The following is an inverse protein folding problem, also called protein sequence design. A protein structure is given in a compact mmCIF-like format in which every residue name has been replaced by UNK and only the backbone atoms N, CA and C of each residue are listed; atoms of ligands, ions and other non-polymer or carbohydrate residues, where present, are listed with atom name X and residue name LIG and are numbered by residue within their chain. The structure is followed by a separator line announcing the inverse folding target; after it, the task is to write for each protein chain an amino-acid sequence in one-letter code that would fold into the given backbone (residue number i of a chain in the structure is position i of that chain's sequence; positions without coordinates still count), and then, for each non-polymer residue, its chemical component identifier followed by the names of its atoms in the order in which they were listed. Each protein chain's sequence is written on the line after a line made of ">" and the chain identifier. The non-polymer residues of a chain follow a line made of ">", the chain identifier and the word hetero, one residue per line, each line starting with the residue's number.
data_IF_771673157213
#
_entry.id   IF_771673157213
#
_cell.length_a   1.000
_cell.length_b   1.000
_cell.length_c   1.000
_cell.angle_alpha   90.00
_cell.angle_beta   90.00
_cell.angle_gamma   90.00
#
_symmetry.space_group_name_H-M   'P 1'
#
loop_
_entity.id
_entity.type
_entity.pdbx_description
1 polymer ?
#
# COMPACT_ATOMS: atom_id res chain seq x y z
N UNK A 1 -3.67 33.35 -6.45
CA UNK A 1 -3.13 31.94 -6.51
C UNK A 1 -2.42 31.99 -5.31
N UNK A 2 -3.17 31.30 -4.11
CA UNK A 2 -2.65 31.11 -2.79
C UNK A 2 -1.01 30.45 -3.33
N UNK A 3 0.27 30.83 -2.89
CA UNK A 3 1.55 30.47 -3.09
C UNK A 3 1.67 29.38 -1.38
N UNK A 4 1.93 27.48 -1.82
CA UNK A 4 2.80 27.12 -0.56
C UNK A 4 3.89 27.20 -0.24
N UNK A 5 4.07 27.23 1.36
CA UNK A 5 5.58 28.10 1.33
C UNK A 5 6.38 26.79 1.15
N UNK A 6 5.48 25.99 2.19
CA UNK A 6 6.09 25.02 2.44
C UNK A 6 5.19 23.74 2.97
N UNK A 7 5.94 22.17 2.89
CA UNK A 7 4.90 21.34 2.91
C UNK A 7 5.73 19.73 3.82
N UNK A 8 5.21 19.50 5.01
CA UNK A 8 5.59 18.55 6.15
C UNK A 8 4.66 17.76 6.26
N UNK A 9 5.15 16.37 5.41
CA UNK A 9 4.18 15.40 4.80
C UNK A 9 5.72 13.98 4.95
N UNK A 10 5.18 12.81 5.01
CA UNK A 10 5.42 11.35 4.71
C UNK A 10 5.80 11.50 2.95
N UNK A 11 7.19 11.25 2.44
CA UNK A 11 7.29 11.38 1.28
C UNK A 11 6.66 9.45 0.38
N UNK A 12 5.57 9.95 -0.50
CA UNK A 12 4.80 8.84 -0.35
C UNK A 12 5.04 8.44 -1.48
N UNK A 13 5.94 7.84 -2.31
CA UNK A 13 6.60 7.36 -3.09
C UNK A 13 7.61 6.42 -2.88
N UNK A 14 8.61 7.16 -1.21
CA UNK A 14 9.13 5.85 -0.75
C UNK A 14 8.57 5.09 0.09
N UNK A 15 7.24 5.59 0.74
CA UNK A 15 6.42 4.61 1.21
C UNK A 15 5.51 3.48 0.63
N UNK A 16 5.73 3.77 -0.66
CA UNK A 16 4.91 2.61 -1.36
C UNK A 16 5.84 1.62 -1.49
N UNK A 17 6.98 2.27 -1.66
CA UNK A 17 8.11 1.18 -2.37
C UNK A 17 8.69 0.61 -0.81
N UNK A 18 8.49 0.78 0.67
CA UNK A 18 8.61 0.24 1.58
C UNK A 18 7.92 -0.83 1.54
N UNK A 19 6.56 -0.89 1.07
CA UNK A 19 5.08 -1.34 1.43
C UNK A 19 5.41 -2.89 0.21
N UNK A 20 6.26 -2.05 -1.15
CA UNK A 20 6.63 -3.21 -2.04
C UNK A 20 7.70 -4.44 -1.24
N UNK A 21 8.82 -3.20 -0.97
CA UNK A 21 10.34 -4.30 -0.43
C UNK A 21 9.71 -5.16 0.55
N UNK A 22 8.94 -4.80 1.51
CA UNK A 22 8.46 -5.83 2.42
C UNK A 22 7.25 -6.98 2.18
N UNK A 23 6.46 -6.56 1.36
CA UNK A 23 5.52 -7.70 0.66
C UNK A 23 6.08 -8.98 0.01
N UNK A 24 7.43 -8.18 -0.88
CA UNK A 24 7.95 -8.99 -1.85
C UNK A 24 9.05 -9.30 -0.93
N UNK A 25 9.44 -9.00 0.36
CA UNK A 25 10.43 -10.02 1.18
C UNK A 25 9.68 -11.41 1.79
N UNK A 26 8.12 -11.54 2.14
CA UNK A 26 7.75 -12.27 2.66
C UNK A 26 7.98 -13.52 2.10
N UNK A 27 8.39 -14.62 2.83
CA UNK A 27 8.91 -16.08 1.92
C UNK A 27 7.81 -16.83 1.03
N UNK A 28 6.14 -16.75 1.80
CA UNK A 28 5.41 -17.31 1.30
C UNK A 28 4.68 -16.48 -0.58
N UNK A 29 5.65 -15.03 -0.48
CA UNK A 29 5.34 -14.91 -1.62
C UNK A 29 6.47 -14.77 -2.57
N UNK A 30 7.69 -14.67 -2.05
CA UNK A 30 9.24 -14.84 -2.39
C UNK A 30 8.74 -16.03 -2.89
N UNK A 31 8.45 -17.19 -2.81
CA UNK A 31 8.25 -18.31 -3.12
C UNK A 31 7.34 -18.87 -3.96
N UNK A 32 5.63 -18.13 -4.09
CA UNK A 32 4.79 -17.80 -5.41
C UNK A 32 5.35 -17.04 -6.35
N UNK A 33 6.17 -16.00 -6.14
CA UNK A 33 6.78 -15.39 -7.75
C UNK A 33 7.88 -16.32 -8.10
N UNK A 34 8.89 -16.59 -7.20
CA UNK A 34 9.68 -17.87 -8.27
C UNK A 34 9.24 -18.64 -9.12
N UNK A 35 7.78 -19.39 -8.70
CA UNK A 35 7.36 -20.57 -8.52
C UNK A 35 6.49 -20.06 -10.35
N UNK A 36 6.13 -18.97 -10.17
CA UNK A 36 5.32 -18.60 -11.35
C UNK A 36 6.09 -18.46 -13.03
N UNK A 37 5.05 -18.84 -13.82
CA UNK A 37 5.18 -18.97 -14.79
C UNK A 37 3.96 -18.50 -15.92
N UNK A 38 4.51 -18.13 -17.12
CA UNK A 38 3.36 -17.89 -18.11
C UNK A 38 2.01 -18.31 -17.93
N UNK A 39 2.32 -19.82 -18.07
CA UNK A 39 1.23 -21.05 -17.86
C UNK A 39 0.28 -21.22 -16.87
N UNK A 40 1.02 -20.80 -15.23
CA UNK A 40 1.05 -20.89 -13.95
C UNK A 40 1.34 -18.64 -13.86
N UNK A 41 0.77 -18.07 -14.31
CA UNK A 41 1.01 -16.54 -13.83
C UNK A 41 0.31 -16.23 -12.54
N UNK A 42 0.84 -15.61 -11.61
CA UNK A 42 0.56 -15.48 -10.63
C UNK A 42 0.07 -13.26 -10.39
N UNK A 43 -0.94 -12.79 -9.35
CA UNK A 43 -1.26 -11.75 -9.33
C UNK A 43 -0.96 -10.77 -8.38
N UNK A 44 -0.97 -9.79 -8.32
CA UNK A 44 -0.50 -8.92 -6.86
C UNK A 44 -1.14 -7.78 -7.42
N UNK A 45 -2.50 -7.37 -6.71
CA UNK A 45 -3.09 -6.14 -6.35
C UNK A 45 -2.79 -4.84 -6.01
N UNK A 46 -2.97 -3.84 -6.76
CA UNK A 46 -2.50 -2.07 -5.91
C UNK A 46 -3.84 -2.17 -5.94
N UNK A 47 -4.47 -1.67 -4.73
CA UNK A 47 -5.91 -1.73 -4.41
C UNK A 47 -5.79 -0.04 -4.19
N UNK A 48 -5.50 1.02 -4.88
CA UNK A 48 -5.13 2.74 -5.20
C UNK A 48 -6.82 3.43 -5.07
N UNK A 49 -7.14 3.79 -3.53
CA UNK A 49 -8.50 4.24 -3.55
C UNK A 49 -8.76 5.89 -4.60
N UNK A 50 -7.68 6.61 -5.05
CA UNK A 50 -8.02 7.73 -5.98
C UNK A 50 -6.75 7.23 -6.94
N UNK A 51 -6.93 7.95 -8.35
CA UNK A 51 -6.16 7.86 -8.85
C UNK A 51 -5.79 9.67 -9.19
N UNK A 52 -6.44 10.59 -8.12
CA UNK A 52 -5.98 12.24 -8.53
C UNK A 52 -5.47 12.88 -7.32
N UNK A 53 -5.60 12.03 -6.30
CA UNK A 53 -4.90 12.03 -4.88
C UNK A 53 -3.08 12.54 -4.65
N UNK A 54 -2.33 13.48 -4.84
CA UNK A 54 -1.16 13.06 -4.80
C UNK A 54 -0.42 12.17 -3.58
N UNK A 55 -0.99 12.23 -2.65
CA UNK A 55 -0.42 11.27 -2.06
C UNK A 55 -0.98 9.82 -2.04
N UNK A 56 -2.20 9.52 -2.34
CA UNK A 56 -2.29 8.21 -2.71
C UNK A 56 -1.45 7.75 -4.13
N UNK A 57 -1.59 8.95 -5.24
CA UNK A 57 -1.27 9.13 -6.52
C UNK A 57 0.66 8.61 -6.00
N UNK A 58 1.18 8.77 -5.23
CA UNK A 58 2.56 8.71 -5.00
C UNK A 58 2.78 7.46 -4.30
N UNK A 59 1.73 7.30 -3.75
CA UNK A 59 1.96 5.54 -2.75
C UNK A 59 2.02 4.90 -3.84
N UNK A 60 0.81 4.44 -4.94
CA UNK A 60 0.20 3.80 -6.01
C UNK A 60 2.05 3.94 -7.13
N UNK A 61 2.42 5.06 -6.99
CA UNK A 61 3.60 4.79 -8.17
C UNK A 61 4.69 4.17 -7.49
N UNK A 62 5.09 4.64 -6.37
CA UNK A 62 6.48 4.22 -5.44
C UNK A 62 6.27 2.42 -5.40
N UNK A 63 4.95 2.15 -5.13
CA UNK A 63 4.72 0.60 -4.73
C UNK A 63 4.98 -0.02 -6.24
N UNK A 64 4.31 0.61 -7.40
CA UNK A 64 4.42 -0.23 -8.98
C UNK A 64 5.78 -0.13 -9.02
N UNK A 65 6.21 0.94 -9.12
CA UNK A 65 8.07 1.45 -9.62
C UNK A 65 9.09 0.34 -8.92
N UNK A 66 8.85 0.53 -7.27
CA UNK A 66 9.23 -0.76 -6.58
C UNK A 66 9.19 -2.31 -6.48
N UNK A 67 8.18 -2.37 -6.66
CA UNK A 67 7.01 -3.41 -6.75
C UNK A 67 8.23 -4.43 -8.49
N UNK A 68 7.76 -3.61 -8.98
CA UNK A 68 8.20 -3.92 -10.54
C UNK A 68 10.00 -4.47 -10.88
N UNK A 69 10.47 -3.25 -10.30
CA UNK A 69 11.97 -3.57 -10.17
C UNK A 69 12.53 -4.95 -9.27
N UNK A 70 12.29 -5.51 -8.28
CA UNK A 70 11.65 -6.41 -7.68
C UNK A 70 11.69 -7.55 -8.85
N UNK A 71 10.44 -7.85 -9.01
CA UNK A 71 9.85 -8.59 -10.01
C UNK A 71 10.73 -8.82 -11.23
N UNK A 72 11.15 -7.66 -11.39
CA UNK A 72 12.14 -7.68 -13.02
C UNK A 72 13.48 -8.78 -12.98
N UNK A 73 14.19 -8.75 -11.36
CA UNK A 73 15.03 -9.16 -11.02
C UNK A 73 14.53 -11.34 -11.13
N UNK A 74 13.36 -11.53 -10.71
CA UNK A 74 13.12 -12.76 -10.84
C UNK A 74 12.67 -13.19 -12.13
N UNK A 75 12.00 -12.08 -13.08
CA UNK A 75 10.92 -12.41 -14.11
C UNK A 75 11.17 -11.11 -15.33
N UNK A 76 12.86 -11.51 -16.21
CA UNK A 76 13.03 -10.40 -16.68
C UNK A 76 11.91 -10.49 -17.95
N UNK A 77 11.49 -8.88 -18.80
CA UNK A 77 10.35 -8.88 -19.48
C UNK A 77 9.09 -9.23 -18.90
N UNK A 78 9.07 -10.10 -17.91
CA UNK A 78 7.76 -11.10 -18.24
C UNK A 78 6.90 -10.48 -16.80
N UNK A 79 6.69 -8.98 -16.48
CA UNK A 79 5.83 -8.37 -15.42
C UNK A 79 5.00 -7.47 -16.47
N UNK A 80 3.78 -7.39 -15.94
CA UNK A 80 2.52 -6.88 -16.29
C UNK A 80 2.13 -5.82 -15.47
N UNK A 81 1.52 -4.36 -15.76
CA UNK A 81 0.74 -3.40 -15.07
C UNK A 81 -0.58 -3.84 -15.49
N UNK A 82 -1.78 -4.16 -14.92
CA UNK A 82 -3.31 -4.17 -15.98
C UNK A 82 -4.20 -3.33 -15.07
N UNK A 83 -5.42 -3.08 -15.04
CA UNK A 83 -6.34 -2.73 -14.89
C UNK A 83 -6.97 -1.10 -14.76
N UNK A 84 -5.95 -0.08 -14.73
CA UNK A 84 -5.95 1.58 -14.70
C UNK A 84 -5.36 2.20 -15.68
N UNK A 85 -5.67 2.97 -16.65
CA UNK A 85 -4.85 3.20 -17.98
C UNK A 85 -4.00 4.39 -17.68
N UNK A 86 -4.04 4.99 -16.40
CA UNK A 86 -3.16 5.85 -16.25
C UNK A 86 -1.56 5.17 -15.82
N UNK A 87 -1.57 3.65 -15.02
CA UNK A 87 -0.76 2.49 -14.93
C UNK A 87 -0.27 1.61 -15.26
N UNK A 88 -0.71 1.42 -16.67
CA UNK A 88 -0.59 0.21 -17.17
C UNK A 88 0.36 0.24 -17.82
N UNK A 89 1.24 -0.74 -18.04
CA UNK A 89 2.45 -1.32 -18.60
C UNK A 89 2.99 -2.74 -18.91
N UNK A 90 2.49 -2.95 -20.29
CA UNK A 90 2.41 -4.61 -20.76
C UNK A 90 3.71 -4.79 -20.31
N UNK A 91 4.12 -6.18 -20.63
CA UNK A 91 5.56 -7.33 -20.65
C UNK A 91 5.83 -7.02 -21.84
N UNK A 92 7.46 -7.68 -21.84
CA UNK A 92 7.83 -7.36 -23.53
C UNK A 92 7.44 -9.09 -23.41
N UNK A 93 7.42 -9.82 -22.69
CA UNK A 93 7.35 -11.55 -23.09
C UNK A 93 5.96 -11.63 -22.21
N UNK A 94 5.16 -13.44 -22.73
CA UNK A 94 4.21 -13.23 -21.84
C UNK A 94 4.57 -13.18 -20.29
N UNK A 95 2.97 -12.61 -19.78
CA UNK A 95 3.37 -12.28 -18.28
C UNK A 95 3.28 -13.65 -17.62
N UNK A 96 4.41 -13.68 -16.32
CA UNK A 96 4.38 -14.62 -15.10
C UNK A 96 3.90 -13.79 -13.69
N UNK A 97 4.22 -12.43 -13.95
CA UNK A 97 3.90 -11.50 -12.96
C UNK A 97 2.73 -11.03 -13.66
N UNK A 98 2.03 -10.36 -12.98
CA UNK A 98 0.66 -9.09 -13.00
C UNK A 98 0.47 -8.36 -12.05
N UNK A 99 0.85 -7.20 -12.17
CA UNK A 99 0.14 -6.17 -10.86
C UNK A 99 -0.89 -5.44 -11.41
N UNK A 100 -2.25 -5.84 -10.67
CA UNK A 100 -3.24 -5.22 -11.35
C UNK A 100 -3.75 -4.23 -10.25
N UNK A 101 -3.73 -2.55 -10.60
CA UNK A 101 -4.17 -1.67 -10.24
C UNK A 101 -5.71 -1.46 -10.54
N UNK A 102 -6.37 -1.30 -9.16
CA UNK A 102 -8.03 -1.04 -9.04
C UNK A 102 -7.90 0.44 -7.73
N UNK A 103 -9.06 0.94 -9.13
CA UNK A 103 -9.10 2.15 -8.60
C UNK A 103 -11.03 2.05 -8.67
N UNK A 104 -11.58 2.43 -7.72
CA UNK A 104 -13.47 2.47 -7.04
C UNK A 104 -13.37 3.27 -7.89
N UNK A 105 -14.72 2.91 -7.99
CA UNK A 105 -15.74 4.63 -8.34
C UNK A 105 -15.34 5.58 -8.01
N UNK A 106 -15.63 5.80 -6.75
CA UNK A 106 -15.40 6.55 -5.91
C UNK A 106 -14.88 5.96 -4.50
N UNK A 107 -14.76 7.45 -3.56
CA UNK A 107 -13.52 7.18 -2.22
C UNK A 107 -15.18 6.70 -1.27
N UNK A 108 -16.05 6.31 -1.87
CA UNK A 108 -17.32 6.09 -0.61
C UNK A 108 -16.88 4.29 0.10
N UNK A 109 -17.31 3.98 1.11
CA UNK A 109 -16.97 2.73 1.38
C UNK A 109 -17.62 1.55 0.92
N UNK A 110 -18.48 2.13 0.17
CA UNK A 110 -19.75 0.64 -0.45
C UNK A 110 -18.75 0.63 -1.65
N UNK A 111 -18.12 1.71 -2.52
CA UNK A 111 -17.54 1.35 -4.02
C UNK A 111 -15.95 0.94 -3.73
N UNK A 112 -15.56 1.11 -2.35
CA UNK A 112 -14.42 0.84 -2.26
C UNK A 112 -14.43 -1.12 -1.58
N UNK A 113 -15.82 -1.40 -1.14
CA UNK A 113 -16.16 -2.54 -0.66
C UNK A 113 -15.80 -3.39 -2.15
N UNK A 114 -16.99 -2.67 -2.88
CA UNK A 114 -17.11 -3.47 -4.38
C UNK A 114 -15.88 -3.86 -4.99
N UNK A 115 -15.15 -2.63 -5.39
CA UNK A 115 -14.04 -3.22 -5.80
C UNK A 115 -12.81 -4.13 -5.09
N UNK A 116 -13.19 -4.21 -3.47
CA UNK A 116 -12.41 -5.08 -2.96
C UNK A 116 -12.97 -6.32 -3.06
N UNK A 117 -14.67 -7.07 -3.79
CA UNK A 117 -15.14 -7.95 -3.78
C UNK A 117 -14.80 -8.39 -4.82
N UNK A 118 -14.34 -7.11 -6.16
CA UNK A 118 -14.03 -7.26 -7.54
C UNK A 118 -12.35 -7.94 -7.30
N UNK A 119 -11.58 -7.70 -6.49
CA UNK A 119 -9.77 -7.84 -6.22
C UNK A 119 -10.31 -9.36 -6.17
N UNK A 120 -10.68 -9.51 -4.91
CA UNK A 120 -11.11 -10.77 -4.17
C UNK A 120 -11.67 -11.93 -5.16
N UNK A 121 -12.08 -11.67 -6.35
CA UNK A 121 -12.60 -12.88 -7.46
C UNK A 121 -11.28 -12.51 -8.38
N UNK A 122 -10.37 -12.46 -8.54
CA UNK A 122 -9.13 -12.40 -9.45
C UNK A 122 -8.81 -13.67 -9.26
N UNK A 123 -8.16 -14.86 -10.07
CA UNK A 123 -7.89 -15.88 -10.18
C UNK A 123 -6.14 -15.31 -10.08
N UNK A 124 -5.75 -16.61 -9.09
CA UNK A 124 -3.92 -16.91 -8.88
C UNK A 124 -4.15 -14.98 -8.40
N UNK A 125 -4.66 -14.62 -7.21
CA UNK A 125 -3.93 -13.52 -6.48
C UNK A 125 -3.60 -13.81 -5.63
N UNK A 126 -2.52 -13.34 -4.81
CA UNK A 126 -1.20 -13.97 -4.17
C UNK A 126 -1.62 -13.01 -3.20
N UNK A 127 -2.02 -11.17 -3.50
CA UNK A 127 -1.10 -10.42 -2.22
C UNK A 127 -1.81 -9.08 -2.61
N UNK A 128 -2.55 -8.13 -1.54
CA UNK A 128 -3.00 -7.09 -2.23
C UNK A 128 -2.32 -5.78 -1.31
N UNK A 129 -1.84 -4.80 -2.01
CA UNK A 129 -1.42 -3.32 -1.35
C UNK A 129 -2.54 -2.71 -1.31
N UNK A 130 -3.15 -1.80 0.05
CA UNK A 130 -4.25 -0.91 0.25
C UNK A 130 -3.13 0.14 0.23
N UNK A 131 -3.53 1.49 -0.56
CA UNK A 131 -3.15 2.79 -0.71
C UNK A 131 -3.56 3.74 0.75
N UNK A 132 -3.89 3.21 1.13
CA UNK A 132 -4.38 3.72 2.34
C UNK A 132 -5.72 3.28 3.68
N UNK A 133 -6.33 3.95 4.08
CA UNK A 133 -7.21 3.19 5.35
C UNK A 133 -8.87 2.90 4.71
N UNK A 134 -9.32 4.24 3.14
CA UNK A 134 -9.98 3.15 2.98
C UNK A 134 -10.70 2.21 2.35
N UNK A 135 -9.29 2.15 1.78
CA UNK A 135 -8.95 0.52 1.11
C UNK A 135 -8.73 -0.21 2.07
N UNK A 136 -7.94 -0.57 2.80
CA UNK A 136 -8.28 -1.49 3.45
C UNK A 136 -9.29 -1.59 4.17
N UNK A 137 -10.29 -0.37 4.48
CA UNK A 137 -11.86 -0.28 5.18
C UNK A 137 -12.76 -1.05 3.98
N UNK A 138 -12.61 -1.07 2.66
CA UNK A 138 -13.03 -2.05 1.66
C UNK A 138 -12.31 -3.40 1.61
N UNK A 139 -11.54 -4.22 2.26
CA UNK A 139 -10.83 -5.36 1.87
C UNK A 139 -11.70 -5.65 3.43
N UNK A 140 -11.28 -5.21 4.61
CA UNK A 140 -12.10 -5.34 5.54
C UNK A 140 -13.34 -6.23 5.51
N UNK A 141 -14.45 -4.93 4.75
CA UNK A 141 -15.98 -5.01 5.01
C UNK A 141 -16.00 -6.43 3.81
N UNK A 142 -14.99 -6.42 2.45
CA UNK A 142 -15.27 -7.34 1.37
C UNK A 142 -15.26 -8.92 2.19
N UNK A 143 -14.33 -9.00 3.23
CA UNK A 143 -13.89 -9.91 4.19
C UNK A 143 -14.58 -10.60 5.27
N UNK A 144 -15.69 -10.10 5.56
CA UNK A 144 -16.15 -10.81 6.82
C UNK A 144 -15.82 -9.98 7.90
N UNK A 145 -15.43 -8.34 7.69
CA UNK A 145 -14.76 -7.59 8.92
C UNK A 145 -13.24 -7.38 9.30
N UNK A 146 -12.84 -8.55 8.33
CA UNK A 146 -11.07 -9.18 8.16
C UNK A 146 -11.22 -11.40 8.50
N UNK A 147 -12.44 -11.37 9.25
CA UNK A 147 -12.28 -12.65 9.34
C UNK A 147 -11.66 -14.14 8.35
N UNK A 148 -12.33 -13.77 7.16
CA UNK A 148 -11.78 -14.48 6.10
C UNK A 148 -10.59 -14.64 5.53
N UNK A 149 -9.69 -13.48 6.35
CA UNK A 149 -8.75 -13.35 5.87
C UNK A 149 -7.75 -14.47 7.20
N UNK A 150 -8.16 -14.88 8.16
CA UNK A 150 -7.59 -15.46 9.47
C UNK A 150 -7.13 -16.77 8.41
N UNK A 151 -5.21 -17.06 9.28
CA UNK A 151 -4.31 -17.54 8.82
C UNK A 151 -4.64 -19.27 9.02
N UNK A 152 -5.73 -19.31 9.52
CA UNK A 152 -5.89 -20.87 10.18
C UNK A 152 -7.27 -21.17 9.69
N UNK A 153 -8.22 -20.47 9.25
CA UNK A 153 -9.27 -20.99 8.88
C UNK A 153 -10.16 -19.98 8.09
N UNK A 154 -9.32 -18.95 7.68
CA UNK A 154 -10.26 -18.01 7.05
C UNK A 154 -9.95 -18.49 5.04
N UNK A 155 -11.34 -17.94 4.80
CA UNK A 155 -11.57 -18.55 2.84
C UNK A 155 -10.29 -17.68 2.28
N UNK A 156 -9.60 -16.61 2.64
CA UNK A 156 -8.49 -16.36 1.80
C UNK A 156 -7.54 -16.20 2.75
N UNK A 157 -7.18 -17.66 3.32
CA UNK A 157 -5.72 -17.81 4.58
C UNK A 157 -4.38 -17.47 4.10
N UNK A 158 -4.39 -17.57 2.67
CA UNK A 158 -3.07 -17.75 1.78
C UNK A 158 -3.10 -16.38 1.38
N UNK A 159 -3.46 -15.78 1.20
CA UNK A 159 -3.63 -14.32 0.78
C UNK A 159 -3.15 -13.28 1.55
N UNK A 160 -2.02 -12.48 0.97
CA UNK A 160 -1.57 -11.15 2.02
C UNK A 160 -1.99 -10.38 1.63
N UNK A 161 -2.66 -9.51 2.85
CA UNK A 161 -2.56 -8.38 2.65
C UNK A 161 -1.71 -7.07 3.54
N UNK A 162 -1.32 -5.95 3.04
CA UNK A 162 -0.43 -4.91 3.57
C UNK A 162 -0.98 -3.65 3.18
N UNK A 163 -2.01 -2.82 4.25
CA UNK A 163 -2.38 -2.01 3.92
C UNK A 163 -1.51 -0.30 3.98
N UNK A 164 -1.66 0.74 4.49
CA UNK A 164 -1.59 1.91 4.43
C UNK A 164 -1.87 3.01 5.31
N UNK A 165 -1.59 3.41 6.53
CA UNK A 165 -1.73 4.31 7.79
C UNK A 165 -2.25 3.02 9.04
N UNK A 166 -2.72 3.77 9.86
CA UNK A 166 -3.02 2.83 11.51
C UNK A 166 -4.48 3.15 12.29
N UNK A 167 -5.30 3.24 11.32
CA UNK A 167 -6.99 3.03 11.48
C UNK A 167 -6.66 2.04 12.71
N UNK A 168 -7.92 2.48 13.60
CA UNK A 168 -8.27 1.38 14.41
C UNK A 168 -8.34 -0.19 13.83
N UNK A 169 -9.59 -0.46 13.13
CA UNK A 169 -9.63 -1.65 12.48
C UNK A 169 -8.54 -2.36 11.61
N UNK A 170 -7.90 -1.31 11.06
CA UNK A 170 -6.44 -1.86 10.61
C UNK A 170 -5.67 -2.75 11.82
N UNK A 171 -5.25 -1.64 13.12
CA UNK A 171 -4.17 -1.93 13.96
C UNK A 171 -5.02 -3.32 14.17
N UNK A 172 -6.33 -3.59 14.85
CA UNK A 172 -6.74 -4.69 14.74
C UNK A 172 -6.37 -6.09 14.10
N UNK A 173 -6.90 -5.38 12.46
CA UNK A 173 -6.28 -6.71 11.66
C UNK A 173 -5.04 -7.52 11.67
N UNK A 174 -3.72 -6.10 11.98
CA UNK A 174 -2.56 -6.70 12.14
C UNK A 174 -2.22 -7.85 13.34
N UNK A 175 -3.40 -7.24 14.34
CA UNK A 175 -2.62 -7.79 15.79
C UNK A 175 -3.69 -9.27 16.01
N UNK A 176 -4.52 -9.32 14.72
CA UNK A 176 -5.41 -10.57 14.51
C UNK A 176 -4.51 -11.47 13.73
N UNK A 177 -3.45 -10.73 12.79
CA UNK A 177 -2.90 -11.57 11.77
C UNK A 177 -3.55 -12.13 10.73
N UNK A 178 -4.86 -10.99 10.34
CA UNK A 178 -5.65 -11.29 9.57
C UNK A 178 -4.75 -10.33 7.93
N UNK A 179 -4.21 -9.27 8.75
CA UNK A 179 -2.94 -8.49 7.57
C UNK A 179 -1.42 -8.40 8.04
N UNK A 180 -0.83 -8.75 7.38
CA UNK A 180 0.74 -9.31 7.40
C UNK A 180 1.00 -7.64 8.58
N UNK A 181 1.04 -6.50 7.97
CA UNK A 181 1.57 -5.41 8.08
C UNK A 181 0.82 -4.54 7.83
N UNK A 182 1.29 -2.53 7.98
CA UNK A 182 0.90 -1.56 7.05
C UNK A 182 1.93 -0.73 6.96
N UNK A 183 2.23 0.15 6.48
CA UNK A 183 2.92 1.37 6.34
C UNK A 183 2.27 2.47 7.04
N UNK A 184 2.91 2.88 8.21
CA UNK A 184 2.59 3.98 9.36
C UNK A 184 2.98 5.10 8.66
N UNK A 185 2.31 6.28 8.73
CA UNK A 185 2.87 7.64 8.74
C UNK A 185 3.55 8.76 10.08
N UNK A 186 4.28 9.17 10.21
CA UNK A 186 4.56 10.17 11.96
C UNK A 186 3.29 11.54 11.89
N UNK A 187 1.92 11.33 12.35
CA UNK A 187 1.23 12.25 12.04
C UNK A 187 1.84 13.26 13.11
N UNK A 188 2.54 13.10 14.35
CA UNK A 188 2.95 13.86 15.07
C UNK A 188 3.82 14.91 14.54
N UNK A 189 4.51 14.42 13.41
CA UNK A 189 5.90 15.02 13.09
C UNK A 189 5.38 15.85 12.02
N UNK A 190 4.53 15.52 11.34
CA UNK A 190 3.24 16.48 9.96
C UNK A 190 3.10 17.37 10.83
N UNK A 191 2.08 17.54 11.94
CA UNK A 191 1.26 18.63 12.40
C UNK A 191 2.67 19.41 13.44
N UNK A 192 3.90 18.61 13.93
CA UNK A 192 4.87 19.66 14.73
C UNK A 192 5.70 20.74 13.43
N UNK A 193 6.22 20.02 12.72
CA UNK A 193 6.47 20.64 11.62
C UNK A 193 6.22 21.61 10.66
N UNK A 194 4.62 21.05 10.60
CA UNK A 194 3.42 22.09 10.15
C UNK A 194 3.46 23.81 10.82
N UNK A 195 3.29 23.60 12.14
CA UNK A 195 3.41 24.51 13.32
C UNK A 195 4.60 25.30 13.20
N UNK A 196 5.96 24.58 13.18
CA UNK A 196 7.21 25.12 13.34
C UNK A 196 7.07 26.09 12.25
N UNK A 197 7.42 25.33 10.67
CA UNK A 197 7.22 26.33 9.61
C UNK A 197 6.37 27.22 9.78
N UNK A 198 5.34 27.20 9.86
CA UNK A 198 4.11 28.73 9.75
C UNK A 198 5.23 29.58 10.47
N UNK A 199 5.22 29.20 11.79
CA UNK A 199 5.69 29.93 12.72
C UNK A 199 7.26 30.79 12.13
N UNK A 200 8.44 30.23 11.77
CA UNK A 200 9.18 30.67 10.78
C UNK A 200 8.73 31.46 9.43
N UNK A 201 7.69 31.01 8.75
CA UNK A 201 7.52 31.64 7.44
C UNK A 201 6.62 33.22 8.20
N UNK A 202 5.71 33.18 9.43
CA UNK A 202 5.89 34.08 9.89
C UNK A 202 6.45 35.46 10.40
N UNK A 203 7.83 34.83 10.72
CA UNK A 203 9.12 36.03 11.05
C UNK A 203 9.98 35.91 9.96
N UNK A 204 9.34 35.62 8.78
CA UNK A 204 10.30 35.86 7.47
C UNK A 204 11.73 34.72 7.92
N UNK A 205 12.04 33.67 8.11
CA UNK A 205 12.76 33.43 8.44
C UNK A 205 12.83 31.90 7.22
N UNK A 206 14.30 31.82 6.62
CA UNK A 206 13.96 30.78 5.70
C UNK A 206 13.32 29.47 5.90
N UNK A 207 12.87 28.73 5.41
CA UNK A 207 12.37 27.29 5.70
C UNK A 207 12.31 26.76 4.29
N UNK A 208 12.56 25.56 4.58
CA UNK A 208 12.81 24.00 4.05
C UNK A 208 11.47 23.97 3.01
N UNK A 209 11.14 23.66 1.38
CA UNK A 209 9.99 24.15 0.91
C UNK A 209 9.56 22.47 1.00
N UNK A 210 9.82 20.94 1.54
CA UNK A 210 9.60 19.90 1.71
C UNK A 210 10.36 19.41 2.93
N UNK A 211 9.22 19.21 3.89
CA UNK A 211 9.72 18.33 4.99
C UNK A 211 9.53 16.85 5.03
N UNK A 212 10.30 16.00 4.85
CA UNK A 212 9.93 14.77 4.75
C UNK A 212 9.66 14.02 6.35
N UNK A 213 8.92 13.71 6.66
CA UNK A 213 8.62 13.02 8.25
C UNK A 213 9.01 11.37 7.96
N UNK A 214 9.10 10.86 7.53
CA UNK A 214 9.02 9.26 6.97
C UNK A 214 8.37 8.68 6.97
N UNK A 215 8.32 7.02 7.41
CA UNK A 215 7.30 6.58 7.59
C UNK A 215 7.98 5.01 8.23
N UNK A 216 7.10 4.25 8.98
CA UNK A 216 7.63 2.89 9.08
C UNK A 216 6.50 1.63 8.93
N UNK A 217 7.11 0.54 8.78
CA UNK A 217 6.36 -0.27 8.54
C UNK A 217 6.12 -0.87 9.67
N UNK A 218 5.03 -1.56 10.11
CA UNK A 218 4.48 -2.24 11.00
C UNK A 218 3.69 -3.69 10.96
N UNK A 219 4.27 -4.69 11.76
CA UNK A 219 3.57 -6.00 12.05
C UNK A 219 3.15 -6.28 13.44
N UNK A 220 2.73 -7.68 12.92
CA UNK A 220 2.24 -8.40 14.57
C UNK A 220 3.24 -8.43 15.61
N UNK A 221 4.42 -8.25 14.94
CA UNK A 221 6.18 -8.74 15.76
C UNK A 221 6.08 -7.47 16.58
N UNK A 222 6.02 -6.05 15.82
CA UNK A 222 6.83 -4.70 16.38
C UNK A 222 5.59 -3.65 16.44
N UNK A 223 4.01 -4.06 16.41
CA UNK A 223 3.05 -3.09 16.67
C UNK A 223 3.13 -2.57 18.42
N UNK A 224 3.77 -3.56 19.00
CA UNK A 224 4.41 -2.80 20.21
C UNK A 224 5.51 -2.12 20.89
N UNK A 225 6.09 -2.14 19.27
CA UNK A 225 7.52 -1.45 20.08
C UNK A 225 8.05 0.04 20.10
N UNK A 226 8.88 0.30 21.14
CA UNK A 226 8.61 1.65 21.63
C UNK A 226 8.72 2.59 20.53
N UNK A 227 9.35 2.61 19.05
CA UNK A 227 9.83 3.26 17.93
C UNK A 227 7.99 3.19 17.42
N UNK A 228 7.70 2.38 17.23
CA UNK A 228 6.30 1.95 16.06
C UNK A 228 5.30 2.68 16.88
N UNK A 229 5.05 1.93 18.41
CA UNK A 229 3.51 2.34 18.88
C UNK A 229 3.10 3.96 19.07
N UNK A 230 4.24 4.68 19.24
CA UNK A 230 3.47 6.21 19.39
C UNK A 230 3.19 6.49 18.11
N UNK A 231 3.31 6.24 16.92
CA UNK A 231 3.17 6.12 15.52
C UNK A 231 1.71 5.89 15.14
N UNK A 232 1.20 5.08 15.77
CA UNK A 232 -0.05 4.19 16.16
C UNK A 232 -1.33 4.67 16.38
#
# INVERSE_FOLDING_TARGET
>A
EGTIWSTASTNNESAGAVAAAEMFAIESIAAKIAAATPEAPVMISCFSQDATSASVVGRTVGFLAKMTELLETVHPGAVAITGHDKYNAPSEKPAAVTINVTVPASTSPTDCQTSAQGILSMENLIAIFCSNEASVGGVLAATTDGSDLDRANGKFKDLIVIGFDAGANQKAAVRNQWFYGSVTQDPYMIGYYAVELAVKAFRGEAIEPIVDTGCQFYTYENIEDAKIAPLL
#
